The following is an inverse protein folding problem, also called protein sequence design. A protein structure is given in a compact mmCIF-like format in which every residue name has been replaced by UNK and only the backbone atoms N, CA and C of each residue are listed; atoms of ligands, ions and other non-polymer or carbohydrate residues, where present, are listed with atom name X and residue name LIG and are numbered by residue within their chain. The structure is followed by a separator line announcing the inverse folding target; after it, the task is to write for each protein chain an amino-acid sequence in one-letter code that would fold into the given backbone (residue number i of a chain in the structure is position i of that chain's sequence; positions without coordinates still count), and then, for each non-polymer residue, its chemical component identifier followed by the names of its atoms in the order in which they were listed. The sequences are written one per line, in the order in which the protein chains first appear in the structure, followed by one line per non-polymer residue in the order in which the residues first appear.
data_IF_241450710707
#
_entry.id   IF_241450710707
#
_cell.length_a   1.000
_cell.length_b   1.000
_cell.length_c   1.000
_cell.angle_alpha   90.00
_cell.angle_beta   90.00
_cell.angle_gamma   90.00
#
_symmetry.space_group_name_H-M   'P 1'
#
loop_
_entity.id
_entity.type
_entity.pdbx_description
1 polymer ?
#
# COMPACT_ATOMS: atom_id res chain seq x y z
N UNK A 1 71.65 -50.60 65.46
CA UNK A 1 70.07 -51.41 65.84
C UNK A 1 69.14 -50.34 65.14
N UNK A 2 68.45 -50.92 64.50
CA UNK A 2 66.93 -50.08 64.41
C UNK A 2 66.23 -49.23 64.53
N UNK A 3 66.20 -48.06 63.50
CA UNK A 3 65.08 -46.61 64.01
C UNK A 3 64.09 -47.43 62.91
N UNK A 4 62.51 -46.77 63.44
CA UNK A 4 61.80 -47.63 63.00
C UNK A 4 61.20 -46.56 62.02
N UNK A 5 60.08 -47.57 61.22
CA UNK A 5 59.44 -46.71 59.78
C UNK A 5 58.24 -45.66 60.44
N UNK A 6 57.74 -45.00 59.39
CA UNK A 6 56.29 -44.77 59.07
C UNK A 6 55.86 -43.77 58.31
N UNK A 7 55.45 -43.89 57.38
CA UNK A 7 54.54 -42.97 56.49
C UNK A 7 54.18 -41.44 56.68
N UNK A 8 53.55 -40.92 55.42
CA UNK A 8 52.40 -41.32 54.49
C UNK A 8 52.70 -39.85 53.75
N UNK A 9 52.00 -39.76 52.45
CA UNK A 9 51.22 -39.05 51.56
C UNK A 9 51.31 -38.13 50.74
N UNK A 10 51.37 -37.98 49.84
CA UNK A 10 50.96 -36.88 48.68
C UNK A 10 51.78 -35.53 48.93
N UNK A 11 51.93 -34.74 47.50
CA UNK A 11 51.05 -34.25 46.96
C UNK A 11 51.52 -34.11 45.14
N UNK A 12 50.21 -34.51 44.33
CA UNK A 12 50.25 -34.21 43.08
C UNK A 12 49.87 -32.76 42.59
N UNK A 13 50.73 -32.27 42.73
CA UNK A 13 50.69 -30.78 42.33
C UNK A 13 50.11 -31.07 40.53
N UNK A 14 48.91 -31.77 40.71
CA UNK A 14 48.49 -31.69 38.94
C UNK A 14 48.18 -29.85 39.11
N UNK A 15 49.09 -28.64 38.17
CA UNK A 15 48.52 -27.50 37.86
C UNK A 15 47.15 -27.53 37.25
N UNK A 16 46.40 -27.38 37.81
CA UNK A 16 44.93 -27.08 37.18
C UNK A 16 44.80 -25.85 36.37
N UNK A 17 45.57 -25.54 35.36
CA UNK A 17 45.37 -24.03 34.22
C UNK A 17 43.71 -24.81 33.59
N UNK A 18 43.55 -23.83 34.60
CA UNK A 18 41.41 -23.61 33.96
C UNK A 18 41.90 -22.84 32.84
N UNK A 19 42.64 -23.46 31.84
CA UNK A 19 41.83 -22.44 30.61
C UNK A 19 40.61 -22.66 30.78
N UNK A 20 39.97 -21.80 30.44
CA UNK A 20 38.41 -22.01 30.51
C UNK A 20 37.99 -22.42 29.31
N UNK A 21 37.93 -23.46 28.72
CA UNK A 21 37.25 -23.90 27.49
C UNK A 21 36.23 -23.09 27.41
N UNK A 22 35.79 -22.12 26.36
CA UNK A 22 34.44 -22.08 26.22
C UNK A 22 34.60 -22.52 25.28
N UNK A 23 33.25 -23.29 25.46
CA UNK A 23 32.85 -24.37 24.55
C UNK A 23 32.38 -23.22 23.15
N UNK A 24 32.98 -23.56 22.34
CA UNK A 24 32.60 -23.31 20.78
C UNK A 24 31.43 -23.23 21.34
N UNK A 25 30.50 -22.10 20.20
CA UNK A 25 29.34 -22.00 19.88
C UNK A 25 29.37 -23.28 18.83
N UNK A 26 27.63 -23.72 18.73
CA UNK A 26 27.43 -24.69 17.89
C UNK A 26 27.26 -24.01 16.61
N UNK A 27 27.88 -24.62 15.23
CA UNK A 27 28.37 -24.22 13.82
C UNK A 27 26.84 -23.89 13.67
N UNK A 28 26.77 -22.51 13.35
CA UNK A 28 25.53 -22.31 12.74
C UNK A 28 25.58 -21.70 11.19
N UNK A 29 24.78 -21.29 10.63
CA UNK A 29 25.09 -20.54 8.88
C UNK A 29 24.88 -19.39 9.59
N UNK A 30 24.84 -18.23 8.18
CA UNK A 30 24.48 -16.85 8.69
C UNK A 30 23.05 -16.86 7.96
N UNK A 31 22.33 -17.57 7.44
CA UNK A 31 20.66 -17.77 7.66
C UNK A 31 20.44 -18.12 8.92
N UNK A 32 20.85 -19.07 9.53
CA UNK A 32 20.02 -19.71 10.81
C UNK A 32 20.33 -18.74 11.38
N UNK A 33 21.32 -17.84 11.70
CA UNK A 33 21.81 -16.72 12.72
C UNK A 33 20.28 -15.53 12.54
N UNK A 34 20.02 -15.39 11.03
CA UNK A 34 19.40 -14.46 10.74
C UNK A 34 17.97 -15.19 10.85
N UNK A 35 17.53 -16.02 11.34
CA UNK A 35 16.35 -16.84 11.38
C UNK A 35 16.30 -16.98 12.82
N UNK A 36 17.32 -16.65 14.00
CA UNK A 36 16.80 -16.95 15.52
C UNK A 36 16.92 -15.33 15.73
N UNK A 37 17.90 -14.47 15.12
CA UNK A 37 18.17 -13.05 15.57
C UNK A 37 17.41 -12.05 14.67
N UNK A 38 16.80 -12.66 14.01
CA UNK A 38 16.10 -11.78 13.25
C UNK A 38 14.45 -11.32 13.18
N UNK A 39 13.77 -10.31 12.77
CA UNK A 39 12.60 -10.35 13.05
C UNK A 39 12.24 -9.15 11.96
N UNK A 40 11.04 -9.63 11.47
CA UNK A 40 9.86 -8.37 10.72
C UNK A 40 9.85 -7.53 11.44
N UNK A 41 9.69 -6.33 10.82
CA UNK A 41 10.12 -5.12 11.50
C UNK A 41 7.98 -4.99 11.61
N UNK A 42 7.54 -4.95 12.56
CA UNK A 42 5.72 -4.18 12.26
C UNK A 42 5.36 -3.38 11.68
N UNK A 43 6.56 -1.95 11.34
CA UNK A 43 5.74 -1.45 10.47
C UNK A 43 6.16 -1.57 8.48
N UNK A 44 6.75 -2.58 8.38
CA UNK A 44 7.07 -3.38 7.21
C UNK A 44 6.21 -4.24 6.98
N UNK A 45 5.64 -4.21 5.22
CA UNK A 45 5.04 -5.12 4.87
C UNK A 45 5.49 -6.70 4.98
N UNK A 46 4.24 -7.35 4.77
CA UNK A 46 4.48 -9.09 5.67
C UNK A 46 5.23 -9.62 4.40
N UNK A 47 5.71 -8.95 3.56
CA UNK A 47 6.36 -9.67 2.59
C UNK A 47 8.25 -9.47 2.81
N UNK A 48 7.99 -8.53 3.66
CA UNK A 48 9.69 -8.17 3.77
C UNK A 48 10.54 -8.58 4.52
N UNK A 49 11.42 -9.04 4.03
CA UNK A 49 13.40 -9.78 4.53
C UNK A 49 12.92 -9.31 6.06
N UNK A 50 13.28 -10.68 6.79
CA UNK A 50 13.18 -10.05 8.15
C UNK A 50 14.83 -9.51 8.25
N UNK A 51 15.41 -9.11 9.33
CA UNK A 51 16.60 -8.24 9.28
C UNK A 51 17.20 -8.30 10.97
N UNK A 52 17.92 -8.27 11.53
CA UNK A 52 19.16 -8.84 12.72
C UNK A 52 19.18 -6.90 13.35
N UNK A 53 17.88 -6.63 14.23
CA UNK A 53 17.94 -5.41 14.28
C UNK A 53 19.65 -5.31 14.61
N UNK A 54 19.32 -3.69 14.88
CA UNK A 54 20.61 -3.06 15.29
C UNK A 54 21.54 -3.39 17.01
N UNK A 55 20.17 -2.66 17.80
CA UNK A 55 20.65 -2.96 19.02
C UNK A 55 21.34 -4.64 19.12
N UNK A 56 20.68 -5.63 18.47
CA UNK A 56 20.70 -7.00 18.18
C UNK A 56 22.99 -7.29 18.51
N UNK A 57 22.78 -6.45 17.31
CA UNK A 57 24.47 -6.32 16.85
C UNK A 57 25.39 -5.62 17.85
N UNK A 58 24.68 -4.50 18.37
CA UNK A 58 25.49 -3.74 19.74
C UNK A 58 25.66 -4.73 20.53
N UNK A 59 24.57 -5.77 20.64
CA UNK A 59 25.03 -5.97 22.34
C UNK A 59 25.71 -7.66 21.93
N UNK A 60 25.82 -8.24 20.72
CA UNK A 60 26.89 -9.16 20.37
C UNK A 60 28.41 -8.97 20.23
N UNK A 61 28.37 -7.22 19.68
CA UNK A 61 29.76 -7.07 19.82
C UNK A 61 30.34 -6.58 21.35
N UNK A 62 29.08 -5.86 21.92
CA UNK A 62 29.46 -5.30 23.32
C UNK A 62 30.10 -6.86 24.37
N UNK A 63 28.87 -7.75 24.12
CA UNK A 63 29.15 -8.97 24.69
C UNK A 63 30.60 -9.67 25.08
N UNK A 64 31.05 -10.10 23.39
CA UNK A 64 32.22 -10.22 22.86
C UNK A 64 33.54 -9.79 23.25
N UNK A 65 33.10 -8.18 23.55
CA UNK A 65 34.25 -7.50 23.85
C UNK A 65 34.69 -6.70 22.42
N UNK A 66 34.27 -6.65 21.20
CA UNK A 66 34.42 -6.51 19.86
C UNK A 66 34.69 -5.05 20.20
N UNK A 67 34.09 -3.81 20.71
CA UNK A 67 33.44 -2.53 20.97
C UNK A 67 34.07 -2.15 22.13
N UNK A 68 34.97 -2.81 23.00
CA UNK A 68 35.85 -2.34 23.99
C UNK A 68 36.06 -0.61 23.88
N UNK A 69 37.08 -0.64 23.01
CA UNK A 69 37.46 1.00 22.53
C UNK A 69 36.03 2.27 22.92
N UNK A 70 35.00 1.41 22.07
CA UNK A 70 33.73 2.60 22.08
C UNK A 70 33.43 2.75 23.67
N UNK A 71 33.47 1.75 24.71
CA UNK A 71 32.71 2.37 25.63
C UNK A 71 33.99 2.53 26.97
N UNK A 72 35.12 2.83 26.19
CA UNK A 72 36.04 2.81 27.59
C UNK A 72 36.28 4.01 28.17
N UNK A 73 35.10 4.57 28.29
CA UNK A 73 35.16 5.77 28.95
C UNK A 73 33.62 5.86 29.48
N UNK A 74 32.98 4.36 29.52
CA UNK A 74 31.43 4.87 30.00
C UNK A 74 31.81 3.71 31.77
N UNK A 75 31.35 4.28 32.81
CA UNK A 75 31.82 3.93 34.20
C UNK A 75 31.30 2.51 34.33
N UNK A 76 32.20 1.58 34.87
CA UNK A 76 31.93 0.09 34.89
C UNK A 76 30.84 -0.43 35.20
N UNK A 77 29.97 0.18 36.31
CA UNK A 77 28.87 -0.04 36.73
C UNK A 77 27.30 0.43 35.55
N UNK A 78 27.18 0.99 35.06
CA UNK A 78 27.08 1.42 33.64
C UNK A 78 27.10 0.37 32.87
N UNK A 79 28.05 0.26 32.64
CA UNK A 79 29.04 -1.00 31.58
C UNK A 79 28.59 -2.27 31.93
N UNK A 80 28.49 -2.47 33.02
CA UNK A 80 27.83 -4.11 33.64
C UNK A 80 25.88 -3.77 33.50
N UNK A 81 25.57 -2.75 33.65
CA UNK A 81 24.07 -2.78 33.67
C UNK A 81 24.13 -3.10 31.68
N UNK A 82 24.51 -2.43 31.11
CA UNK A 82 24.17 -2.31 29.62
C UNK A 82 24.47 -3.89 29.31
N UNK A 83 25.58 -5.05 29.46
CA UNK A 83 26.35 -5.72 29.62
C UNK A 83 24.93 -6.57 30.24
N UNK A 84 24.22 -6.65 31.06
CA UNK A 84 23.29 -7.35 31.77
C UNK A 84 22.02 -7.35 30.87
N UNK A 85 21.54 -6.30 30.21
CA UNK A 85 20.63 -5.66 29.64
C UNK A 85 20.31 -6.55 28.13
N UNK A 86 22.19 -6.84 27.70
CA UNK A 86 22.31 -7.48 26.48
C UNK A 86 22.18 -9.06 26.89
N UNK A 87 22.49 -9.35 28.02
CA UNK A 87 22.37 -10.78 28.18
C UNK A 87 20.83 -11.82 28.32
N UNK A 88 20.04 -10.46 29.02
CA UNK A 88 18.47 -10.26 29.39
C UNK A 88 17.90 -10.76 28.04
N UNK A 89 17.93 -9.53 26.58
CA UNK A 89 17.56 -9.71 25.52
C UNK A 89 18.10 -11.24 24.70
N UNK A 90 19.31 -11.86 24.56
CA UNK A 90 19.59 -12.65 24.23
C UNK A 90 19.21 -14.15 24.95
N UNK A 91 19.24 -13.87 26.64
CA UNK A 91 18.40 -15.03 27.32
C UNK A 91 16.43 -15.21 26.70
N UNK A 92 16.18 -14.07 26.39
CA UNK A 92 14.99 -14.25 25.92
C UNK A 92 14.48 -14.88 24.30
N UNK A 93 15.73 -14.51 23.90
CA UNK A 93 15.91 -14.95 21.86
C UNK A 93 16.22 -16.32 22.16
N UNK A 94 16.99 -17.07 22.78
CA UNK A 94 17.67 -18.33 22.82
C UNK A 94 16.67 -19.17 23.75
N UNK A 95 15.89 -18.60 24.45
CA UNK A 95 15.36 -19.16 25.06
C UNK A 95 13.98 -19.81 24.08
N UNK A 96 13.81 -18.99 23.30
CA UNK A 96 12.88 -19.63 22.04
C UNK A 96 13.18 -20.88 21.44
N UNK A 97 12.51 -22.07 21.83
CA UNK A 97 13.04 -23.64 21.33
C UNK A 97 12.12 -23.62 19.99
N UNK A 98 11.49 -22.67 19.46
CA UNK A 98 10.98 -23.08 17.75
C UNK A 98 12.27 -22.62 16.56
N UNK A 99 13.03 -21.58 17.77
CA UNK A 99 14.15 -20.91 16.73
C UNK A 99 15.55 -21.46 16.95
N UNK A 100 16.03 -21.63 18.43
CA UNK A 100 17.37 -21.86 19.03
C UNK A 100 16.96 -23.37 18.65
N UNK A 101 16.98 -24.24 17.81
CA UNK A 101 17.04 -25.83 17.39
C UNK A 101 18.59 -26.11 17.41
N UNK A 102 19.45 -25.48 17.28
CA UNK A 102 20.80 -25.64 17.39
C UNK A 102 21.53 -25.68 18.81
N UNK A 103 20.90 -25.40 19.83
CA UNK A 103 21.12 -25.76 21.62
C UNK A 103 22.05 -24.75 21.24
N UNK A 104 21.92 -23.33 21.02
CA UNK A 104 22.65 -22.11 21.17
C UNK A 104 22.76 -21.76 22.94
N UNK A 105 23.50 -21.81 23.72
CA UNK A 105 23.53 -21.04 25.12
C UNK A 105 23.87 -19.76 25.38
N UNK A 106 23.58 -18.87 26.30
CA UNK A 106 24.22 -17.82 26.46
C UNK A 106 25.47 -17.56 26.79
N UNK A 107 26.26 -18.30 27.24
CA UNK A 107 27.92 -18.47 27.15
C UNK A 107 27.73 -17.65 26.06
N UNK A 108 27.34 -18.62 25.04
CA UNK A 108 28.20 -18.43 23.50
C UNK A 108 27.59 -16.99 22.86
N UNK A 109 27.10 -16.50 23.47
CA UNK A 109 27.44 -14.85 23.29
C UNK A 109 28.11 -13.96 23.57
N UNK A 110 29.24 -14.71 24.36
CA UNK A 110 30.67 -13.67 24.49
C UNK A 110 31.75 -14.27 23.51
N UNK A 111 31.38 -15.14 22.77
CA UNK A 111 32.18 -15.61 21.87
C UNK A 111 32.21 -14.41 20.58
N UNK A 112 33.60 -14.32 20.23
CA UNK A 112 34.18 -13.49 18.98
C UNK A 112 33.19 -13.84 17.65
N UNK A 113 33.63 -14.78 17.30
CA UNK A 113 33.30 -15.45 16.05
C UNK A 113 31.74 -15.27 15.76
N UNK A 114 31.07 -15.66 17.24
CA UNK A 114 29.80 -15.74 16.89
C UNK A 114 28.88 -14.06 16.68
N UNK A 115 29.62 -13.46 17.60
CA UNK A 115 29.88 -11.90 17.41
C UNK A 115 29.60 -11.30 15.88
N UNK A 116 30.65 -12.07 15.16
CA UNK A 116 31.08 -11.57 13.69
C UNK A 116 29.89 -12.06 13.32
N UNK A 117 29.99 -13.10 12.90
CA UNK A 117 28.82 -13.81 12.50
C UNK A 117 27.63 -13.30 12.50
N UNK A 118 26.97 -12.74 13.66
CA UNK A 118 25.80 -11.74 13.68
C UNK A 118 25.83 -10.44 13.28
N UNK A 119 27.09 -9.66 13.07
CA UNK A 119 27.12 -8.25 12.29
C UNK A 119 27.72 -9.06 11.10
N UNK A 120 27.96 -9.78 10.27
CA UNK A 120 28.13 -10.27 8.92
C UNK A 120 26.23 -10.60 8.50
N UNK A 121 25.74 -11.51 9.16
CA UNK A 121 24.33 -12.00 8.55
C UNK A 121 23.18 -10.54 9.14
N UNK A 122 23.73 -9.60 9.72
CA UNK A 122 22.90 -8.43 9.43
C UNK A 122 23.35 -7.43 8.46
N UNK A 123 24.40 -6.91 8.03
CA UNK A 123 24.99 -6.59 7.00
C UNK A 123 24.20 -7.19 5.64
N UNK A 124 24.28 -8.48 5.51
CA UNK A 124 24.25 -9.16 4.30
C UNK A 124 22.22 -9.01 4.26
N UNK A 125 21.77 -8.67 5.32
CA UNK A 125 20.05 -8.73 5.54
C UNK A 125 19.73 -7.69 5.14
N UNK A 126 20.44 -6.43 5.77
CA UNK A 126 19.95 -5.68 5.69
C UNK A 126 20.27 -4.82 3.84
N UNK A 127 20.89 -5.12 3.42
CA UNK A 127 21.14 -5.06 1.73
C UNK A 127 20.72 -5.98 1.17
N UNK A 128 19.91 -7.16 1.29
CA UNK A 128 18.76 -7.83 0.78
C UNK A 128 17.26 -7.09 1.14
N UNK A 129 17.15 -6.44 2.07
CA UNK A 129 16.16 -5.98 2.38
C UNK A 129 16.19 -4.56 1.85
N UNK A 130 16.44 -3.89 1.47
CA UNK A 130 17.43 -3.02 0.32
C UNK A 130 17.08 -3.18 -0.55
N UNK A 131 17.35 -3.98 -1.56
CA UNK A 131 17.49 -4.37 -2.58
C UNK A 131 15.92 -4.81 -3.06
N UNK A 132 15.62 -5.85 -2.22
CA UNK A 132 13.83 -6.18 -2.07
C UNK A 132 13.13 -4.98 -2.32
N UNK A 133 13.15 -3.86 -1.20
CA UNK A 133 12.32 -2.29 -1.20
C UNK A 133 12.47 -1.85 -2.38
N UNK A 134 13.43 -1.91 -3.16
CA UNK A 134 13.93 -1.15 -4.34
C UNK A 134 13.55 -1.67 -4.98
N UNK A 135 12.99 -2.99 -5.41
CA UNK A 135 12.24 -4.00 -6.91
C UNK A 135 11.15 -3.91 -6.58
N UNK A 136 10.53 -3.42 -5.21
CA UNK A 136 9.11 -3.70 -4.80
C UNK A 136 8.74 -2.26 -5.10
N UNK A 137 9.57 -1.09 -4.90
CA UNK A 137 9.20 0.38 -5.64
C UNK A 137 9.10 0.46 -7.10
N UNK A 138 10.30 -0.36 -7.46
CA UNK A 138 10.01 -0.08 -9.09
C UNK A 138 8.98 -0.63 -9.74
N UNK A 139 8.29 -2.01 -9.35
CA UNK A 139 7.25 -2.70 -9.68
C UNK A 139 6.05 -1.52 -9.47
N UNK A 140 5.93 -1.66 -8.42
CA UNK A 140 4.77 -0.89 -7.53
C UNK A 140 4.95 1.01 -8.62
N UNK A 141 5.50 1.36 -9.34
CA UNK A 141 5.98 2.37 -10.34
C UNK A 141 5.29 1.91 -11.52
N UNK A 142 6.12 1.10 -11.82
CA UNK A 142 5.64 0.61 -13.10
C UNK A 142 4.04 0.47 -13.34
N UNK A 143 3.65 -0.95 -12.28
CA UNK A 143 2.44 -1.09 -12.68
C UNK A 143 0.97 0.24 -12.30
N UNK A 144 1.58 1.61 -11.52
CA UNK A 144 1.09 2.61 -12.01
C UNK A 144 1.19 3.19 -12.69
N UNK A 145 2.16 3.79 -13.38
CA UNK A 145 1.99 4.01 -14.72
C UNK A 145 1.56 3.67 -15.51
N UNK A 146 1.17 2.42 -15.75
CA UNK A 146 0.58 1.61 -16.69
C UNK A 146 -0.84 1.64 -16.61
N UNK A 147 -1.36 2.16 -15.18
CA UNK A 147 -2.82 2.42 -15.08
C UNK A 147 -3.18 3.95 -15.58
N UNK A 148 -2.01 4.57 -14.84
CA UNK A 148 -2.25 5.80 -14.89
C UNK A 148 -2.45 6.22 -16.89
N UNK A 149 -1.90 5.83 -17.58
CA UNK A 149 -1.57 5.85 -18.80
C UNK A 149 -3.01 5.48 -19.43
N UNK A 150 -3.62 3.78 -18.57
CA UNK A 150 -4.78 3.01 -19.40
C UNK A 150 -5.96 4.26 -18.74
N UNK A 151 -6.15 5.03 -17.73
CA UNK A 151 -7.18 5.54 -17.80
C UNK A 151 -7.06 7.15 -18.63
N UNK A 152 -5.89 7.43 -18.75
CA UNK A 152 -5.78 8.67 -19.57
C UNK A 152 -5.76 8.46 -20.95
N UNK A 153 -6.14 7.33 -21.34
CA UNK A 153 -6.61 6.79 -22.91
C UNK A 153 -7.72 6.82 -23.02
N UNK A 154 -8.59 6.10 -22.02
CA UNK A 154 -9.76 6.38 -21.65
C UNK A 154 -10.46 7.55 -22.06
N UNK A 155 -10.03 8.23 -21.31
CA UNK A 155 -10.41 9.48 -20.99
C UNK A 155 -10.37 10.28 -21.94
N UNK A 156 -9.22 10.52 -22.97
CA UNK A 156 -9.37 11.02 -24.23
C UNK A 156 -10.32 10.55 -25.47
N UNK A 157 -10.12 8.91 -24.94
CA UNK A 157 -11.32 8.51 -25.98
C UNK A 157 -12.72 9.16 -25.94
N UNK A 158 -12.87 9.53 -24.37
CA UNK A 158 -14.61 9.61 -24.38
C UNK A 158 -14.35 11.03 -24.32
N UNK A 159 -13.49 11.80 -24.44
CA UNK A 159 -13.54 13.51 -24.34
C UNK A 159 -13.33 13.40 -26.25
N UNK A 160 -13.00 12.26 -26.96
CA UNK A 160 -12.81 12.56 -28.45
C UNK A 160 -14.42 12.13 -28.95
N UNK A 161 -15.03 11.22 -28.24
CA UNK A 161 -16.48 10.43 -28.59
C UNK A 161 -17.30 12.18 -27.91
N UNK A 162 -17.33 12.17 -27.16
CA UNK A 162 -18.04 13.88 -26.67
C UNK A 162 -17.73 14.74 -27.80
N UNK A 163 -16.25 15.24 -27.96
CA UNK A 163 -16.15 16.21 -29.13
C UNK A 163 -16.93 15.87 -30.42
N UNK A 164 -16.79 14.16 -31.42
CA UNK A 164 -17.36 14.35 -32.23
C UNK A 164 -18.51 14.10 -32.51
N UNK A 165 -19.65 13.56 -31.32
CA UNK A 165 -20.86 13.85 -30.91
C UNK A 165 -21.79 14.47 -30.37
N UNK A 166 -21.28 15.34 -29.65
CA UNK A 166 -21.90 16.74 -29.06
C UNK A 166 -22.76 17.40 -29.84
N UNK A 167 -22.41 17.42 -31.10
CA UNK A 167 -23.32 19.02 -32.12
C UNK A 167 -24.69 17.80 -32.24
N UNK A 168 -24.57 16.37 -32.57
CA UNK A 168 -25.68 15.70 -33.38
C UNK A 168 -26.68 15.20 -32.11
N UNK A 169 -26.24 15.31 -30.84
CA UNK A 169 -27.05 14.88 -29.81
C UNK A 169 -27.59 15.98 -29.64
N UNK A 170 -26.98 16.81 -29.42
CA UNK A 170 -27.83 18.45 -28.98
C UNK A 170 -29.25 19.16 -30.15
N UNK A 171 -28.32 18.67 -31.36
CA UNK A 171 -29.77 18.64 -32.17
C UNK A 171 -30.45 17.98 -32.54
N UNK A 172 -30.63 16.36 -32.20
CA UNK A 172 -31.80 15.11 -31.55
C UNK A 172 -32.65 15.92 -30.52
N UNK A 173 -32.03 16.34 -29.29
CA UNK A 173 -32.48 16.54 -28.34
C UNK A 173 -33.32 17.48 -28.48
N UNK A 174 -33.20 18.90 -29.03
CA UNK A 174 -33.63 20.24 -29.55
C UNK A 174 -34.72 19.60 -30.27
N UNK A 175 -35.00 18.98 -31.18
CA UNK A 175 -35.83 18.13 -31.44
C UNK A 175 -36.93 17.40 -30.75
N UNK A 176 -36.41 17.06 -30.02
CA UNK A 176 -37.45 16.22 -29.27
C UNK A 176 -38.18 17.32 -28.18
N UNK A 177 -37.47 18.19 -27.62
CA UNK A 177 -37.90 19.45 -27.06
C UNK A 177 -38.43 20.19 -27.20
N UNK A 178 -38.49 20.35 -28.77
CA UNK A 178 -39.48 21.11 -29.59
C UNK A 178 -41.14 20.20 -30.13
N UNK A 179 -40.85 18.90 -30.16
CA UNK A 179 -42.03 18.25 -30.29
C UNK A 179 -42.54 17.72 -29.00
N UNK A 180 -41.73 17.83 -27.94
CA UNK A 180 -43.04 17.77 -26.64
C UNK A 180 -43.59 19.05 -26.09
N UNK A 181 -42.74 20.35 -26.29
CA UNK A 181 -43.61 21.31 -26.09
C UNK A 181 -44.80 21.52 -27.16
N UNK A 182 -44.42 21.37 -28.50
CA UNK A 182 -45.67 21.37 -29.62
C UNK A 182 -47.13 20.29 -28.63
N UNK A 183 -46.59 19.03 -28.16
CA UNK A 183 -47.54 18.56 -27.71
C UNK A 183 -48.42 18.78 -26.49
N UNK A 184 -47.35 19.45 -25.52
CA UNK A 184 -47.90 20.49 -24.48
C UNK A 184 -48.99 21.27 -25.15
N UNK A 185 -48.72 22.44 -25.98
CA UNK A 185 -49.55 23.14 -26.58
C UNK A 185 -50.55 22.38 -26.72
N UNK A 186 -50.87 21.90 -27.77
CA UNK A 186 -51.45 21.03 -28.39
C UNK A 186 -52.64 20.56 -27.13
N UNK A 187 -51.86 19.27 -25.92
CA UNK A 187 -53.32 19.56 -24.58
C UNK A 187 -53.52 20.25 -24.71
N UNK A 188 -52.76 21.62 -24.12
CA UNK A 188 -53.47 22.91 -23.40
C UNK A 188 -54.94 23.13 -24.00
N UNK A 189 -55.06 23.62 -25.32
CA UNK A 189 -55.85 23.91 -25.93
C UNK A 189 -56.96 22.65 -26.18
N UNK A 190 -57.04 21.52 -25.80
CA UNK A 190 -57.96 20.40 -25.91
C UNK A 190 -58.38 20.47 -24.34
N UNK A 191 -57.54 21.31 -23.68
CA UNK A 191 -57.94 20.70 -22.23
C UNK A 191 -57.82 19.63 -21.54
N UNK A 192 -56.88 18.96 -21.94
CA UNK A 192 -56.34 17.12 -21.41
C UNK A 192 -54.84 17.34 -20.87
N UNK A 193 -54.92 18.79 -19.83
CA UNK A 193 -53.56 18.56 -19.52
C UNK A 193 -53.78 17.95 -18.07
N UNK A 194 -52.73 16.95 -17.59
CA UNK A 194 -52.56 16.38 -16.24
C UNK A 194 -51.73 16.80 -15.78
N UNK A 195 -51.55 17.12 -14.52
CA UNK A 195 -50.21 17.51 -13.62
C UNK A 195 -48.73 16.72 -13.87
N UNK A 196 -49.00 16.13 -14.15
CA UNK A 196 -47.76 15.03 -14.83
C UNK A 196 -47.04 15.36 -16.09
N UNK A 197 -48.04 16.10 -16.48
CA UNK A 197 -47.95 16.95 -17.83
C UNK A 197 -46.97 17.90 -17.88
N UNK A 198 -47.20 18.54 -16.04
CA UNK A 198 -46.46 20.48 -16.33
C UNK A 198 -45.08 20.40 -15.98
N UNK A 199 -44.59 18.86 -15.76
CA UNK A 199 -43.04 18.86 -15.43
C UNK A 199 -42.34 18.75 -16.81
N UNK A 200 -41.72 19.88 -17.50
CA UNK A 200 -40.73 19.77 -18.14
C UNK A 200 -39.43 19.03 -17.78
N UNK A 201 -39.28 18.27 -18.76
CA UNK A 201 -37.70 17.49 -18.92
C UNK A 201 -36.50 18.01 -18.68
N UNK A 202 -35.74 18.24 -17.85
CA UNK A 202 -34.91 19.41 -17.64
C UNK A 202 -33.99 19.39 -18.35
N UNK A 203 -33.56 18.60 -19.69
CA UNK A 203 -32.78 18.66 -20.85
C UNK A 203 -33.59 19.64 -21.70
N UNK A 204 -35.25 20.02 -21.48
CA UNK A 204 -35.72 21.08 -22.55
C UNK A 204 -36.08 22.84 -21.52
N UNK A 205 -34.77 22.92 -20.64
CA UNK A 205 -34.92 24.13 -20.12
C UNK A 205 -33.98 25.01 -20.80
N UNK A 206 -34.05 26.34 -20.93
CA UNK A 206 -33.87 27.41 -21.69
C UNK A 206 -32.08 27.50 -21.87
N UNK A 207 -31.42 26.86 -20.88
CA UNK A 207 -29.86 26.97 -20.91
C UNK A 207 -29.36 25.63 -20.90
N UNK A 208 -29.82 24.73 -20.95
CA UNK A 208 -29.46 23.30 -21.32
C UNK A 208 -27.97 23.06 -22.31
N UNK A 209 -28.59 23.36 -23.52
CA UNK A 209 -27.53 23.16 -24.53
C UNK A 209 -26.49 24.26 -24.30
N UNK A 210 -26.12 25.36 -23.75
CA UNK A 210 -25.20 25.97 -23.55
C UNK A 210 -24.78 25.43 -22.55
N UNK A 211 -25.21 25.05 -21.61
CA UNK A 211 -24.17 24.66 -20.22
C UNK A 211 -23.49 23.11 -20.90
N UNK A 212 -24.45 22.52 -21.49
CA UNK A 212 -23.53 21.15 -22.34
C UNK A 212 -22.30 21.53 -22.67
N UNK A 213 -22.44 22.29 -23.74
CA UNK A 213 -21.25 23.52 -24.56
C UNK A 213 -20.30 23.74 -23.85
N UNK A 214 -20.48 24.56 -22.77
CA UNK A 214 -19.39 24.92 -21.69
C UNK A 214 -18.60 24.15 -21.17
N UNK A 215 -19.42 22.70 -20.38
CA UNK A 215 -19.23 22.08 -19.71
C UNK A 215 -18.12 20.69 -20.46
N UNK A 216 -18.56 20.28 -22.06
CA UNK A 216 -17.83 19.89 -22.78
C UNK A 216 -16.60 20.44 -23.04
N UNK A 217 -16.44 21.79 -23.12
CA UNK A 217 -15.14 22.77 -23.44
C UNK A 217 -14.14 22.52 -22.51
N UNK A 218 -14.72 22.85 -21.46
CA UNK A 218 -14.07 22.51 -20.19
C UNK A 218 -13.50 21.09 -20.52
N UNK A 219 -14.09 19.86 -19.82
CA UNK A 219 -13.69 18.59 -20.31
C UNK A 219 -12.92 18.12 -21.15
N UNK A 220 -12.75 18.60 -22.79
CA UNK A 220 -12.27 18.37 -23.43
C UNK A 220 -10.47 19.10 -23.77
N UNK A 221 -10.78 20.05 -23.26
CA UNK A 221 -9.32 21.16 -22.62
C UNK A 221 -8.85 20.50 -21.68
N UNK A 222 -9.51 20.08 -20.26
CA UNK A 222 -8.81 19.60 -19.30
C UNK A 222 -7.98 18.25 -19.77
N UNK A 223 -9.12 17.12 -20.45
CA UNK A 223 -8.65 16.15 -20.87
C UNK A 223 -7.05 16.06 -21.73
N UNK A 224 -6.98 17.00 -22.57
CA UNK A 224 -5.75 17.32 -23.35
C UNK A 224 -4.77 17.54 -22.63
N UNK A 225 -5.19 18.18 -21.24
CA UNK A 225 -3.69 18.82 -20.58
C UNK A 225 -3.73 17.27 -19.99
N UNK A 226 -4.07 16.04 -19.70
CA UNK A 226 -3.60 14.66 -19.23
C UNK A 226 -2.52 14.54 -19.29
N UNK A 227 -1.41 14.12 -18.01
CA UNK A 227 -0.20 13.20 -18.55
C UNK A 227 0.03 12.42 -17.09
N UNK A 228 0.01 11.32 -17.60
CA UNK A 228 0.73 10.09 -16.48
C UNK A 228 2.70 10.94 -16.36
N UNK A 229 2.01 10.94 -14.24
CA UNK A 229 3.17 11.54 -13.96
C UNK A 229 3.70 10.43 -12.48
N UNK A 230 4.65 9.88 -12.96
CA UNK A 230 5.33 8.89 -12.12
C UNK A 230 5.76 9.26 -11.06
N UNK A 231 5.74 9.98 -10.62
CA UNK A 231 6.56 10.61 -9.28
C UNK A 231 5.39 11.11 -8.36
N UNK A 232 3.90 11.32 -8.77
CA UNK A 232 2.82 11.60 -8.10
C UNK A 232 2.00 10.51 -7.06
N UNK A 233 2.32 10.69 -6.08
CA UNK A 233 1.18 9.47 -5.03
C UNK A 233 -0.03 9.46 -5.97
N UNK A 234 -1.10 10.56 -6.32
CA UNK A 234 -2.13 10.43 -6.55
C UNK A 234 -2.24 10.09 -8.18
N UNK A 235 -3.03 9.45 -8.54
CA UNK A 235 -3.66 9.08 -9.70
C UNK A 235 -4.10 10.53 -10.87
N UNK A 236 -4.27 10.28 -11.99
CA UNK A 236 -4.49 11.53 -12.97
C UNK A 236 -6.04 11.97 -12.47
N UNK A 237 -5.75 13.26 -12.77
CA UNK A 237 -7.46 13.86 -12.16
C UNK A 237 -8.17 13.88 -13.52
N UNK A 238 -8.90 13.22 -13.78
CA UNK A 238 -9.47 12.91 -14.93
C UNK A 238 -10.88 14.28 -14.35
N UNK A 239 -11.49 14.41 -15.10
CA UNK A 239 -12.54 15.53 -15.19
C UNK A 239 -13.78 14.66 -15.26
N UNK A 240 -14.75 15.36 -14.20
CA UNK A 240 -16.08 14.75 -14.43
C UNK A 240 -16.91 15.15 -15.72
N UNK A 241 -17.40 14.15 -16.28
CA UNK A 241 -18.06 14.49 -17.65
C UNK A 241 -19.47 14.85 -17.42
N UNK A 242 -20.13 14.19 -16.31
CA UNK A 242 -21.28 14.86 -15.98
C UNK A 242 -22.42 14.46 -16.68
N UNK A 243 -23.45 15.35 -17.01
CA UNK A 243 -24.45 15.79 -18.14
C UNK A 243 -23.66 15.80 -19.49
N UNK A 244 -22.74 16.40 -19.78
CA UNK A 244 -21.91 16.06 -21.05
C UNK A 244 -21.02 15.07 -21.05
N UNK A 245 -21.55 13.78 -20.27
CA UNK A 245 -20.90 12.55 -20.33
C UNK A 245 -22.19 11.95 -21.78
N UNK A 246 -21.41 10.92 -22.94
CA UNK A 246 -22.02 10.98 -23.96
C UNK A 246 -23.19 10.11 -23.76
N UNK A 247 -23.17 8.95 -22.63
CA UNK A 247 -23.68 7.96 -22.19
C UNK A 247 -24.89 8.70 -21.42
N UNK A 248 -24.77 10.12 -20.83
CA UNK A 248 -25.59 10.36 -19.73
C UNK A 248 -26.52 11.41 -20.97
N UNK A 249 -26.11 11.99 -22.33
CA UNK A 249 -26.58 12.44 -23.07
C UNK A 249 -27.62 11.86 -23.95
N UNK A 250 -27.49 10.40 -24.23
CA UNK A 250 -28.26 9.37 -24.74
C UNK A 250 -29.42 9.52 -23.80
N UNK A 251 -29.35 9.10 -22.64
CA UNK A 251 -30.17 8.85 -21.60
C UNK A 251 -30.56 10.06 -21.44
N UNK A 252 -30.48 11.05 -22.03
CA UNK A 252 -31.73 12.42 -21.84
C UNK A 252 -32.96 12.58 -22.74
N UNK A 253 -31.70 11.84 -23.96
CA UNK A 253 -32.71 12.16 -25.38
C UNK A 253 -33.77 10.78 -24.91
N UNK A 254 -33.56 10.07 -24.08
CA UNK A 254 -34.46 8.87 -24.03
C UNK A 254 -35.55 9.28 -23.01
N UNK A 255 -35.45 10.12 -21.92
CA UNK A 255 -36.38 10.19 -21.18
C UNK A 255 -37.23 11.43 -21.54
N UNK A 256 -36.72 12.51 -22.60
CA UNK A 256 -37.65 13.44 -23.48
C UNK A 256 -38.85 12.43 -23.93
N UNK A 257 -38.00 11.88 -24.86
CA UNK A 257 -38.94 10.50 -25.57
C UNK A 257 -39.98 9.77 -24.83
N UNK A 258 -39.46 9.17 -23.75
CA UNK A 258 -40.63 8.87 -22.34
C UNK A 258 -41.68 9.78 -22.41
N UNK A 259 -41.47 10.76 -21.79
CA UNK A 259 -41.90 11.83 -21.42
C UNK A 259 -43.20 12.32 -22.73
N UNK A 260 -42.75 12.17 -23.62
CA UNK A 260 -43.86 12.51 -24.79
C UNK A 260 -44.74 11.23 -25.02
N UNK A 261 -44.04 9.91 -25.10
CA UNK A 261 -45.10 8.98 -25.45
C UNK A 261 -45.85 9.17 -23.90
N UNK A 262 -45.62 9.03 -22.50
CA UNK A 262 -46.81 9.03 -21.72
C UNK A 262 -47.58 9.89 -21.70
N UNK A 263 -47.44 11.75 -22.13
CA UNK A 263 -48.56 12.67 -22.23
C UNK A 263 -49.13 11.85 -23.24
N UNK A 264 -48.80 11.46 -24.60
CA UNK A 264 -49.93 11.17 -25.61
C UNK A 264 -50.46 10.16 -25.02
N UNK A 265 -49.86 9.32 -24.37
CA UNK A 265 -51.14 7.94 -23.88
C UNK A 265 -52.04 8.36 -22.79
N UNK A 266 -51.28 9.34 -22.27
CA UNK A 266 -52.46 9.79 -20.84
C UNK A 266 -53.99 10.66 -21.66
N UNK A 267 -53.61 11.42 -23.02
CA UNK A 267 -54.56 12.46 -23.19
C UNK A 267 -55.19 11.19 -24.07
N UNK A 268 -54.70 10.30 -24.56
CA UNK A 268 -55.79 9.42 -25.79
C UNK A 268 -56.61 8.37 -24.75
N UNK A 269 -56.29 8.11 -23.34
CA UNK A 269 -56.84 7.72 -22.53
C UNK A 269 -58.00 8.92 -21.70
N UNK A 270 -57.79 10.27 -21.94
CA UNK A 270 -58.77 11.04 -21.15
C UNK A 270 -60.20 11.42 -22.23
N UNK A 271 -59.42 11.48 -24.03
CA UNK A 271 -60.36 11.02 -24.63
C UNK A 271 -61.03 10.13 -24.75
N UNK A 272 -60.84 8.99 -24.66
CA UNK A 272 -61.43 7.87 -24.31
C UNK A 272 -62.62 7.89 -23.35
N UNK A 273 -62.33 8.68 -22.09
CA UNK A 273 -63.46 8.56 -20.92
C UNK A 273 -64.16 9.61 -21.62
N UNK A 274 -64.08 10.56 -22.53
CA UNK A 274 -65.43 11.45 -22.87
C UNK A 274 -66.22 11.33 -23.71
N UNK A 275 -65.83 10.22 -24.57
CA UNK A 275 -66.71 9.84 -25.40
C UNK A 275 -68.05 9.03 -24.73
#
# INVERSE_FOLDING_TARGET
MKNRILTTSAIFIALLTLSACQESPPEITDDQVLDLFGSKSSFSSNDAPATISKQTEECARLLAGLDSAVYKDMPEEMLGSVKTACRKNFQEIIADTQRNTFGLKLEHMENVELAEQITRARAQSIEKAKAAAQAKREKEAAEKLAKDQEAIAAAKKKASLLETSLDDHLAALKEKCAEWKTTMVALKERKLLSVASQLSPNACYRNYEENIRRQARHIIEQVSKLEAKPDSIMGPAIPYFGVADPESMNQQVTKVEEAIASIKAEAAAAELRQQ
#
